data_IF_479664919360
#
_entry.id   IF_479664919360
#
_cell.length_a   1.000
_cell.length_b   1.000
_cell.length_c   1.000
_cell.angle_alpha   90.00
_cell.angle_beta   90.00
_cell.angle_gamma   90.00
#
_symmetry.space_group_name_H-M   'P 1'
#
loop_
_entity.id
_entity.type
_entity.pdbx_description
1 polymer ?
#
# COMPACT_ATOMS: atom_id res chain seq x y z
N UNK A 1 -1.74 36.41 -2.33
CA UNK A 1 -1.14 35.87 -1.29
C UNK A 1 -0.47 34.52 -2.16
N UNK A 2 1.36 34.57 -1.49
CA UNK A 2 1.92 34.01 -2.40
C UNK A 2 1.66 32.51 -1.83
N UNK A 3 3.20 31.53 -2.54
CA UNK A 3 3.16 30.65 -2.41
C UNK A 3 3.24 29.88 -0.91
N UNK A 4 4.20 30.64 -0.40
CA UNK A 4 4.37 30.18 1.23
C UNK A 4 3.17 30.54 1.82
N UNK A 5 2.27 31.45 1.71
CA UNK A 5 1.09 31.80 2.53
C UNK A 5 0.10 30.57 2.66
N UNK A 6 -0.09 29.79 0.68
CA UNK A 6 -0.80 29.07 0.57
C UNK A 6 -0.27 27.50 1.31
N UNK A 7 1.33 27.62 1.43
CA UNK A 7 1.55 26.31 2.12
C UNK A 7 1.64 26.42 3.33
N UNK A 8 1.76 27.44 4.22
CA UNK A 8 1.11 27.42 5.71
C UNK A 8 0.02 27.85 5.53
N UNK A 9 -1.30 27.91 4.61
CA UNK A 9 -2.14 27.96 5.42
C UNK A 9 -3.47 26.64 5.40
N UNK A 10 -2.35 25.61 4.15
CA UNK A 10 -2.99 24.25 4.10
C UNK A 10 -2.50 23.39 5.08
N UNK A 11 -1.05 24.12 5.47
CA UNK A 11 -0.15 23.42 6.75
C UNK A 11 -1.15 23.08 8.03
N UNK A 12 -1.86 24.67 8.02
CA UNK A 12 -2.58 24.98 9.28
C UNK A 12 -3.60 24.59 9.01
N UNK A 13 -4.54 24.19 8.42
CA UNK A 13 -5.88 23.33 7.90
C UNK A 13 -5.19 22.00 7.94
N UNK A 14 -4.32 21.57 8.32
CA UNK A 14 -3.48 20.13 7.95
C UNK A 14 -3.42 19.98 9.63
N UNK A 15 -2.26 20.64 10.31
CA UNK A 15 -2.46 21.17 11.74
C UNK A 15 -4.09 20.55 12.64
N UNK A 16 -4.89 22.02 12.13
CA UNK A 16 -6.09 22.15 12.76
C UNK A 16 -6.55 20.89 12.38
N UNK A 17 -6.96 20.04 11.51
CA UNK A 17 -7.89 18.83 11.22
C UNK A 17 -7.08 17.81 12.19
N UNK A 18 -5.79 17.90 12.14
CA UNK A 18 -4.91 16.45 12.90
C UNK A 18 -4.94 16.71 14.27
N UNK A 19 -5.36 17.84 14.59
CA UNK A 19 -5.17 18.82 16.08
C UNK A 19 -7.12 18.39 16.46
N UNK A 20 -7.91 18.27 15.66
CA UNK A 20 -9.55 18.71 16.10
C UNK A 20 -10.07 17.08 15.85
N UNK A 21 -9.82 16.66 14.75
CA UNK A 21 -10.03 15.03 14.53
C UNK A 21 -10.52 14.74 15.68
N UNK A 22 -11.15 13.79 15.96
CA UNK A 22 -11.72 12.41 16.48
C UNK A 22 -10.44 12.01 17.28
N UNK A 23 -10.10 12.17 18.47
CA UNK A 23 -9.01 11.63 18.95
C UNK A 23 -9.11 10.23 19.66
N UNK A 24 -9.20 9.12 19.66
CA UNK A 24 -9.50 7.85 20.85
C UNK A 24 -8.94 8.22 22.16
N UNK A 25 -8.74 9.10 22.99
CA UNK A 25 -8.96 9.72 24.12
C UNK A 25 -10.21 9.81 24.93
N UNK A 26 -11.07 9.48 24.38
CA UNK A 26 -12.49 9.32 25.03
C UNK A 26 -12.83 7.74 25.03
N UNK A 27 -12.29 7.00 24.02
CA UNK A 27 -12.15 5.28 23.89
C UNK A 27 -11.52 4.38 24.47
N UNK A 28 -12.20 3.79 25.52
CA UNK A 28 -11.85 2.37 25.97
C UNK A 28 -11.33 1.58 25.00
N UNK A 29 -9.80 1.04 25.40
CA UNK A 29 -9.06 0.36 24.31
C UNK A 29 -10.19 -1.29 24.75
N UNK A 30 -11.20 -1.48 24.20
CA UNK A 30 -11.70 -3.07 24.17
C UNK A 30 -10.78 -3.87 23.08
N UNK A 31 -10.89 -5.12 23.21
CA UNK A 31 -9.85 -6.03 22.79
C UNK A 31 -11.02 -6.46 21.85
N UNK A 32 -10.59 -5.51 20.28
CA UNK A 32 -11.65 -5.64 19.39
C UNK A 32 -11.02 -6.38 18.09
N UNK A 33 -9.80 -7.08 18.41
CA UNK A 33 -8.71 -7.66 17.37
C UNK A 33 -8.69 -9.51 18.39
N UNK A 34 -10.20 -10.03 18.01
CA UNK A 34 -9.97 -11.45 18.43
C UNK A 34 -9.01 -12.04 17.37
N UNK A 35 -7.76 -12.66 17.72
CA UNK A 35 -7.34 -13.67 17.17
C UNK A 35 -7.87 -14.99 17.41
N UNK A 36 -7.65 -16.16 16.41
CA UNK A 36 -8.36 -17.46 16.84
C UNK A 36 -7.72 -17.91 17.54
N UNK A 37 -7.81 -18.14 18.71
CA UNK A 37 -7.21 -19.48 19.99
C UNK A 37 -6.26 -20.37 18.79
N UNK A 38 -6.42 -20.76 17.86
CA UNK A 38 -5.52 -21.55 17.08
C UNK A 38 -5.00 -21.51 15.17
N UNK A 39 -4.22 -21.27 15.06
CA UNK A 39 -3.90 -21.22 13.66
C UNK A 39 -3.01 -22.28 13.13
N UNK A 40 -3.78 -22.61 11.61
CA UNK A 40 -3.21 -23.60 11.24
C UNK A 40 -2.14 -23.17 10.43
N UNK A 41 -0.54 -23.50 10.23
CA UNK A 41 0.70 -23.38 10.26
C UNK A 41 0.92 -24.18 9.39
N UNK A 42 1.65 -24.19 8.02
CA UNK A 42 2.68 -25.06 7.33
C UNK A 42 3.91 -25.52 8.14
N UNK A 43 4.66 -24.05 8.54
CA UNK A 43 5.98 -23.91 8.92
C UNK A 43 6.11 -22.65 9.80
N UNK A 44 6.57 -22.80 11.01
CA UNK A 44 6.89 -21.62 12.19
C UNK A 44 8.51 -21.56 12.68
N UNK A 45 8.78 -20.82 13.26
CA UNK A 45 10.27 -20.83 14.05
C UNK A 45 9.83 -20.30 15.49
N UNK A 46 8.58 -20.28 16.14
CA UNK A 46 8.60 -20.05 17.29
C UNK A 46 9.36 -20.24 18.32
N UNK A 47 9.75 -19.27 19.55
CA UNK A 47 10.71 -20.16 20.37
C UNK A 47 10.89 -20.94 21.28
N UNK A 48 9.68 -21.57 21.57
CA UNK A 48 9.56 -22.71 22.31
C UNK A 48 9.56 -23.93 21.37
N UNK A 49 9.70 -23.74 19.77
CA UNK A 49 9.97 -24.92 19.37
C UNK A 49 11.62 -25.48 19.68
N UNK A 50 12.05 -25.76 20.74
CA UNK A 50 13.00 -26.32 21.32
C UNK A 50 12.87 -27.47 20.49
N UNK A 51 14.14 -28.52 20.04
CA UNK A 51 14.07 -29.26 19.16
C UNK A 51 13.46 -30.64 20.19
N UNK A 52 13.29 -30.52 21.43
CA UNK A 52 12.77 -31.94 21.96
C UNK A 52 10.92 -32.13 21.67
N UNK A 53 10.32 -30.87 21.10
CA UNK A 53 9.11 -31.12 20.76
C UNK A 53 9.14 -31.59 19.40
N UNK A 54 9.77 -31.39 18.67
CA UNK A 54 10.57 -32.31 17.35
C UNK A 54 11.05 -33.62 18.00
N UNK A 55 10.03 -34.68 18.44
CA UNK A 55 10.03 -35.57 18.62
C UNK A 55 10.62 -37.05 17.73
N UNK A 56 12.27 -37.24 18.19
CA UNK A 56 12.46 -38.13 17.49
C UNK A 56 12.65 -37.76 15.65
N UNK A 57 13.99 -37.59 15.10
CA UNK A 57 15.00 -38.30 14.35
C UNK A 57 16.31 -37.03 14.41
N UNK A 58 17.54 -37.58 15.69
CA UNK A 58 18.77 -36.96 15.41
C UNK A 58 19.26 -37.62 14.12
N UNK A 59 19.40 -38.68 13.85
CA UNK A 59 20.15 -39.29 13.07
C UNK A 59 20.05 -38.84 11.44
N UNK A 60 18.69 -37.50 10.88
CA UNK A 60 18.88 -37.59 9.95
C UNK A 60 18.84 -36.11 9.47
N UNK A 61 21.22 -35.82 9.19
CA UNK A 61 21.16 -34.62 9.07
C UNK A 61 21.57 -34.80 7.61
N UNK A 62 20.23 -34.65 6.77
CA UNK A 62 20.51 -34.79 5.37
C UNK A 62 18.81 -34.69 5.26
N UNK A 63 18.94 -33.55 4.23
CA UNK A 63 17.88 -32.98 3.34
C UNK A 63 16.54 -32.68 4.09
N UNK A 64 16.18 -32.24 4.85
CA UNK A 64 14.51 -30.74 4.87
C UNK A 64 13.97 -30.97 3.35
N UNK A 65 14.23 -31.82 2.19
CA UNK A 65 13.47 -31.51 1.26
C UNK A 65 12.66 -32.48 1.64
N UNK A 66 10.99 -32.39 1.82
CA UNK A 66 9.88 -32.96 1.60
C UNK A 66 9.42 -33.59 2.82
N UNK A 67 9.51 -32.94 3.99
CA UNK A 67 7.94 -33.44 4.86
C UNK A 67 6.71 -32.95 3.86
N UNK A 68 6.32 -32.71 3.16
CA UNK A 68 5.54 -32.02 2.90
C UNK A 68 4.03 -32.00 3.29
N UNK A 69 3.78 -31.56 3.87
CA UNK A 69 1.82 -31.48 4.20
C UNK A 69 1.25 -31.51 5.45
N UNK A 70 2.05 -31.76 6.62
CA UNK A 70 0.99 -32.01 7.72
C UNK A 70 0.79 -30.79 8.39
N UNK A 71 -0.34 -30.08 7.92
CA UNK A 71 -0.95 -28.91 8.98
C UNK A 71 -0.86 -29.06 10.38
N UNK A 72 0.24 -28.17 10.66
CA UNK A 72 0.94 -28.08 12.06
C UNK A 72 -0.53 -27.02 13.07
N UNK A 73 -1.04 -27.40 14.05
CA UNK A 73 -1.84 -26.20 14.93
C UNK A 73 -1.12 -25.72 15.99
N UNK A 74 -1.07 -24.17 15.98
CA UNK A 74 -0.27 -23.88 17.02
C UNK A 74 -1.75 -23.01 17.71
N UNK A 75 -1.07 -22.72 19.04
CA UNK A 75 -2.36 -21.96 19.85
C UNK A 75 -1.47 -20.77 19.96
N UNK A 76 -2.43 -19.49 20.11
CA UNK A 76 -2.20 -17.93 19.86
C UNK A 76 -1.74 -17.99 21.09
N UNK A 77 -1.78 -18.47 21.83
CA UNK A 77 -1.94 -17.82 23.74
C UNK A 77 0.15 -18.24 23.41
N UNK A 78 0.45 -19.46 23.22
CA UNK A 78 1.97 -19.84 22.48
C UNK A 78 2.65 -18.53 21.61
N UNK A 79 2.10 -18.04 21.26
CA UNK A 79 2.80 -16.89 20.61
C UNK A 79 3.26 -15.02 20.91
N UNK A 80 4.58 -15.27 21.38
CA UNK A 80 5.09 -14.38 21.91
C UNK A 80 5.30 -13.28 21.34
N UNK A 81 4.29 -12.25 20.64
CA UNK A 81 4.61 -11.19 19.82
C UNK A 81 5.21 -10.35 20.15
N UNK A 82 6.20 -10.15 21.23
CA UNK A 82 7.07 -9.30 21.12
C UNK A 82 8.24 -9.70 20.61
N UNK A 83 8.47 -10.93 20.38
CA UNK A 83 9.75 -11.81 20.02
C UNK A 83 9.57 -12.10 18.63
N UNK A 84 10.60 -12.05 17.79
CA UNK A 84 11.14 -12.51 16.92
C UNK A 84 10.45 -14.13 16.17
N UNK A 85 9.70 -13.98 15.13
CA UNK A 85 9.12 -15.44 14.86
C UNK A 85 8.35 -15.05 12.97
N UNK A 86 8.42 -16.58 12.67
CA UNK A 86 8.42 -16.55 11.09
C UNK A 86 6.63 -17.40 11.62
N UNK A 87 5.78 -16.99 10.86
CA UNK A 87 4.43 -18.08 10.18
C UNK A 87 4.22 -18.29 9.66
N UNK A 88 4.02 -19.01 9.46
CA UNK A 88 3.42 -19.17 7.56
C UNK A 88 2.09 -20.59 7.63
N UNK A 89 1.49 -20.15 6.68
CA UNK A 89 0.00 -20.59 6.54
C UNK A 89 0.19 -20.79 5.15
N UNK A 90 -1.02 -21.68 4.51
CA UNK A 90 -1.35 -21.88 3.08
C UNK A 90 -1.70 -20.65 2.62
N UNK A 91 -2.08 -19.50 3.07
CA UNK A 91 -2.96 -17.96 3.22
C UNK A 91 -1.60 -17.03 3.15
N UNK A 92 -0.80 -17.17 3.83
CA UNK A 92 -0.06 -15.94 4.04
C UNK A 92 1.72 -16.41 4.80
N UNK A 93 1.92 -15.53 5.10
CA UNK A 93 3.43 -15.70 5.53
C UNK A 93 3.61 -14.44 6.65
N UNK A 94 3.73 -14.11 7.69
CA UNK A 94 4.15 -13.11 8.74
C UNK A 94 5.82 -13.50 9.25
N UNK A 95 6.58 -12.75 8.97
CA UNK A 95 7.93 -12.52 9.73
C UNK A 95 7.84 -11.52 10.09
N UNK A 96 8.19 -11.28 11.51
CA UNK A 96 8.69 -10.40 12.75
C UNK A 96 10.12 -10.68 13.17
N UNK A 97 10.81 -9.47 12.90
CA UNK A 97 12.64 -9.56 13.39
C UNK A 97 12.77 -8.59 13.87
N UNK A 98 13.52 -8.53 14.65
CA UNK A 98 14.57 -7.12 15.47
C UNK A 98 14.77 -6.35 14.41
N UNK A 99 14.77 -5.30 14.53
CA UNK A 99 15.09 -4.00 13.57
C UNK A 99 17.04 -4.07 13.70
N UNK A 100 17.52 -3.57 12.38
CA UNK A 100 19.25 -3.58 12.45
C UNK A 100 19.35 -2.05 13.37
N UNK A 101 19.77 -1.95 14.35
CA UNK A 101 20.14 -0.40 14.71
C UNK A 101 20.49 0.91 14.38
N UNK A 102 21.40 1.04 12.97
CA UNK A 102 21.59 1.74 11.79
C UNK A 102 20.37 2.04 11.38
N UNK A 103 19.87 1.05 10.73
CA UNK A 103 19.03 1.25 9.81
C UNK A 103 17.48 1.72 10.31
N UNK A 104 17.22 1.66 11.78
CA UNK A 104 16.16 1.99 12.73
C UNK A 104 16.61 3.97 13.12
N UNK A 105 17.94 4.30 13.80
CA UNK A 105 18.25 5.42 13.84
C UNK A 105 18.04 6.21 12.50
N UNK A 106 17.99 6.45 11.56
CA UNK A 106 18.61 6.75 10.04
C UNK A 106 17.00 6.60 10.19
N UNK A 107 16.00 5.43 10.13
CA UNK A 107 14.88 5.67 9.45
C UNK A 107 14.08 6.52 11.02
N UNK A 108 14.00 6.63 12.15
CA UNK A 108 13.67 7.15 13.36
C UNK A 108 13.61 9.15 12.99
N UNK A 109 14.73 9.17 12.38
CA UNK A 109 14.98 10.36 12.04
C UNK A 109 14.47 10.65 10.86
N UNK A 110 14.43 10.04 9.64
CA UNK A 110 13.64 10.33 8.57
C UNK A 110 12.39 10.31 8.82
N UNK A 111 11.96 9.75 9.62
CA UNK A 111 10.31 9.83 9.91
C UNK A 111 9.65 10.75 10.41
N UNK A 112 10.73 11.69 11.21
CA UNK A 112 10.33 13.07 11.69
C UNK A 112 9.43 13.80 11.27
N UNK A 113 9.46 13.88 9.58
CA UNK A 113 8.62 14.69 8.77
C UNK A 113 7.25 14.09 9.26
N UNK A 114 7.15 12.89 9.16
CA UNK A 114 5.64 12.47 9.22
C UNK A 114 4.95 12.63 10.33
N UNK A 115 5.63 12.00 11.41
CA UNK A 115 5.19 12.28 13.02
C UNK A 115 4.91 13.69 13.59
N UNK A 116 5.23 14.30 12.62
CA UNK A 116 5.16 16.20 12.73
C UNK A 116 4.35 16.63 11.93
N UNK A 117 4.00 16.04 10.73
CA UNK A 117 2.70 15.75 9.62
C UNK A 117 1.25 15.29 10.10
N UNK A 118 1.60 13.77 11.16
CA UNK A 118 0.47 13.81 11.94
C UNK A 118 0.13 14.20 13.26
N UNK A 119 1.20 14.66 13.46
CA UNK A 119 1.22 15.03 14.99
C UNK A 119 1.06 13.30 16.02
N UNK A 120 1.45 12.49 15.35
CA UNK A 120 1.68 11.30 16.00
C UNK A 120 3.10 10.53 16.05
N UNK A 121 3.73 10.02 17.23
CA UNK A 121 5.37 9.64 17.55
C UNK A 121 4.95 8.10 16.87
N UNK A 122 3.85 7.29 17.03
CA UNK A 122 3.35 5.62 16.19
C UNK A 122 3.52 5.91 15.30
N UNK A 123 4.24 6.78 14.29
CA UNK A 123 4.34 6.59 13.14
C UNK A 123 5.55 6.47 12.83
N UNK A 124 5.70 5.08 12.10
CA UNK A 124 7.42 4.83 11.63
C UNK A 124 7.83 4.29 12.74
N UNK A 125 7.15 4.49 13.90
CA UNK A 125 7.74 3.61 15.75
C UNK A 125 8.40 2.59 15.41
N UNK A 126 7.51 1.72 15.21
CA UNK A 126 7.80 -0.08 15.53
C UNK A 126 6.65 -0.55 15.69
N UNK A 127 6.11 -2.03 15.11
CA UNK A 127 5.20 -2.25 15.79
C UNK A 127 4.99 -2.85 17.19
N UNK A 128 4.47 -2.92 17.80
CA UNK A 128 4.42 -3.50 18.96
C UNK A 128 3.66 -4.85 19.07
N UNK A 129 3.61 -5.55 20.29
CA UNK A 129 2.82 -6.79 20.65
C UNK A 129 1.51 -6.51 20.42
N UNK A 130 1.13 -5.51 20.41
CA UNK A 130 -0.65 -5.66 20.30
C UNK A 130 -1.01 -5.25 19.57
N UNK A 131 -0.30 -4.50 17.67
CA UNK A 131 -0.19 -4.25 16.64
C UNK A 131 -0.15 -5.39 16.21
N UNK A 132 1.33 -6.57 16.43
CA UNK A 132 1.15 -7.49 15.69
C UNK A 132 0.09 -8.32 15.85
N UNK A 133 0.10 -8.47 16.96
CA UNK A 133 -1.20 -9.58 17.38
C UNK A 133 -2.95 -9.13 16.44
N UNK A 134 -2.68 -7.98 16.60
CA UNK A 134 -3.79 -6.96 15.62
C UNK A 134 -3.77 -7.53 14.11
N UNK A 135 -2.52 -7.38 13.41
CA UNK A 135 -2.32 -7.83 12.07
C UNK A 135 -2.69 -9.80 11.80
N UNK A 136 -2.43 -9.99 12.82
CA UNK A 136 -2.43 -11.54 13.17
C UNK A 136 -4.13 -12.07 12.72
N UNK A 137 -4.86 -10.70 13.66
CA UNK A 137 -6.44 -11.01 13.42
C UNK A 137 -6.84 -10.44 12.54
N UNK A 138 -6.04 -9.25 11.90
CA UNK A 138 -7.12 -8.94 10.58
C UNK A 138 -6.78 -9.93 8.94
N UNK A 139 -5.80 -10.74 9.22
CA UNK A 139 -5.42 -11.87 8.50
C UNK A 139 -5.91 -13.17 8.25
N UNK A 140 -6.43 -13.62 9.70
CA UNK A 140 -7.22 -14.15 10.18
C UNK A 140 -8.83 -14.50 10.13
N UNK A 141 -9.53 -12.85 10.08
CA UNK A 141 -10.79 -12.96 10.06
C UNK A 141 -11.23 -12.55 8.81
N UNK A 142 -10.10 -12.79 7.61
CA UNK A 142 -10.14 -12.03 6.48
C UNK A 142 -9.71 -12.92 5.32
N UNK A 143 -10.37 -14.34 5.10
CA UNK A 143 -10.50 -15.57 4.22
C UNK A 143 -9.65 -15.29 3.21
N UNK A 144 -10.41 -14.05 2.15
CA UNK A 144 -9.92 -13.55 0.95
C UNK A 144 -8.64 -12.63 0.75
N UNK A 145 -7.71 -12.83 1.73
CA UNK A 145 -6.35 -12.40 1.78
C UNK A 145 -5.63 -13.44 1.59
N UNK A 146 -4.70 -13.87 0.40
CA UNK A 146 -4.31 -14.96 -0.14
C UNK A 146 -3.16 -14.41 -0.61
N UNK A 147 -1.87 -15.16 -0.24
CA UNK A 147 -0.58 -15.56 -1.09
C UNK A 147 0.10 -13.88 -0.64
N UNK A 148 -0.32 -13.45 0.59
CA UNK A 148 0.34 -12.55 1.13
C UNK A 148 1.88 -12.44 1.87
N UNK A 149 2.49 -11.70 1.79
CA UNK A 149 3.93 -11.62 2.96
C UNK A 149 3.55 -10.63 3.51
N UNK A 150 3.81 -10.76 4.86
CA UNK A 150 3.62 -9.48 5.97
C UNK A 150 5.24 -9.35 6.68
N UNK A 151 6.19 -8.53 6.66
CA UNK A 151 7.19 -8.14 7.40
C UNK A 151 7.03 -7.19 8.47
N UNK A 152 7.21 -7.31 9.31
CA UNK A 152 7.16 -6.53 10.67
C UNK A 152 8.01 -6.05 11.04
N UNK A 153 8.37 -4.48 11.03
CA UNK A 153 9.91 -4.09 11.80
C UNK A 153 11.06 -4.69 10.82
N UNK A 154 11.01 -4.89 9.91
CA UNK A 154 12.60 -4.86 9.02
C UNK A 154 11.87 -5.15 7.47
N UNK A 155 12.91 -4.63 6.74
CA UNK A 155 12.27 -5.48 5.49
C UNK A 155 13.16 -6.70 4.53
N UNK A 156 13.40 -7.56 3.68
CA UNK A 156 14.31 -8.03 3.31
C UNK A 156 14.71 -8.19 1.88
N UNK A 157 15.16 -7.24 1.66
CA UNK A 157 15.02 -6.59 -0.30
C UNK A 157 15.74 -7.19 -0.91
N UNK A 158 16.90 -7.86 -0.65
CA UNK A 158 17.47 -8.95 -0.88
C UNK A 158 16.54 -10.46 -1.36
N UNK A 159 16.29 -10.73 -0.11
CA UNK A 159 15.51 -12.15 -0.11
C UNK A 159 14.17 -12.28 -1.16
N UNK A 160 13.20 -10.70 -0.71
CA UNK A 160 12.33 -10.99 -1.66
C UNK A 160 12.14 -10.38 -3.06
N UNK A 161 13.58 -9.92 -3.72
CA UNK A 161 14.21 -10.02 -4.70
C UNK A 161 14.21 -11.26 -5.65
N UNK A 162 14.31 -12.27 -4.76
CA UNK A 162 15.10 -13.32 -5.00
C UNK A 162 13.44 -14.27 -5.19
N UNK A 163 12.56 -13.75 -3.97
CA UNK A 163 11.43 -14.69 -4.51
C UNK A 163 10.31 -14.34 -5.78
N UNK A 164 10.79 -12.90 -5.92
CA UNK A 164 10.33 -13.20 -7.78
C UNK A 164 10.53 -14.17 -8.51
N UNK A 165 12.11 -15.08 -8.45
CA UNK A 165 11.85 -15.71 -9.46
C UNK A 165 11.50 -17.44 -8.98
N UNK A 166 11.74 -17.34 -7.36
CA UNK A 166 11.50 -18.66 -6.76
C UNK A 166 10.40 -19.13 -6.14
N UNK A 167 9.67 -18.09 -5.54
CA UNK A 167 8.53 -18.16 -5.30
C UNK A 167 7.19 -18.63 -6.32
N UNK A 168 6.59 -19.56 -6.08
CA UNK A 168 5.60 -20.26 -6.93
C UNK A 168 4.44 -19.52 -7.28
N UNK A 169 3.80 -18.29 -7.04
CA UNK A 169 2.82 -17.95 -5.83
C UNK A 169 3.17 -16.72 -6.84
N UNK A 170 4.01 -16.12 -6.83
CA UNK A 170 4.84 -14.55 -7.09
C UNK A 170 4.81 -15.12 -8.76
N UNK A 171 5.44 -15.97 -9.05
CA UNK A 171 5.45 -16.18 -10.51
C UNK A 171 4.20 -16.65 -11.70
N UNK A 172 3.29 -17.18 -10.51
CA UNK A 172 1.87 -17.77 -11.15
C UNK A 172 1.10 -16.43 -11.73
N UNK A 173 1.26 -15.13 -10.45
CA UNK A 173 0.58 -13.49 -11.10
C UNK A 173 1.46 -12.76 -11.86
N UNK A 174 2.93 -12.83 -12.00
CA UNK A 174 3.32 -12.03 -12.14
C UNK A 174 4.30 -12.71 -13.57
N UNK A 175 4.42 -12.23 -14.70
CA UNK A 175 4.66 -12.73 -15.79
C UNK A 175 6.80 -12.19 -15.41
N UNK A 176 7.61 -13.29 -16.13
CA UNK A 176 9.27 -12.81 -15.95
C UNK A 176 9.64 -11.84 -16.66
N UNK A 177 9.07 -11.06 -17.08
CA UNK A 177 9.65 -9.48 -17.84
C UNK A 177 9.16 -8.52 -17.24
N UNK A 178 7.96 -8.78 -16.67
CA UNK A 178 7.83 -7.55 -15.28
C UNK A 178 8.38 -7.78 -14.04
N UNK A 179 8.52 -9.28 -13.62
CA UNK A 179 9.32 -9.00 -12.74
C UNK A 179 10.77 -8.73 -12.41
N UNK A 180 11.64 -8.68 -13.64
CA UNK A 180 12.81 -8.29 -13.98
C UNK A 180 13.13 -5.97 -14.16
N UNK A 181 11.75 -6.14 -14.60
CA UNK A 181 11.99 -4.62 -14.68
C UNK A 181 11.33 -3.87 -13.92
N UNK A 182 10.54 -4.15 -13.09
CA UNK A 182 9.60 -3.62 -12.39
C UNK A 182 9.89 -4.08 -10.99
N UNK A 183 9.90 -5.67 -10.86
CA UNK A 183 10.24 -6.24 -9.86
C UNK A 183 11.62 -6.60 -8.87
N UNK A 184 12.35 -6.07 -9.46
CA UNK A 184 14.21 -6.31 -8.58
C UNK A 184 13.96 -4.83 -8.40
N UNK A 185 13.91 -3.28 -9.22
CA UNK A 185 13.85 -2.65 -8.65
C UNK A 185 13.07 -1.83 -7.09
N UNK A 186 11.89 -2.58 -7.40
CA UNK A 186 10.92 -2.21 -6.68
C UNK A 186 10.75 -2.98 -5.36
N UNK A 187 11.37 -4.50 -5.35
CA UNK A 187 12.01 -5.09 -4.29
C UNK A 187 13.58 -4.77 -3.23
N UNK A 188 14.43 -3.88 -4.32
CA UNK A 188 15.84 -3.05 -3.85
C UNK A 188 15.19 -2.13 -3.20
N UNK A 189 14.71 -1.05 -4.43
CA UNK A 189 15.01 0.14 -3.62
C UNK A 189 13.49 0.57 -2.93
N UNK A 190 12.30 -0.18 -3.05
CA UNK A 190 11.27 0.18 -2.41
C UNK A 190 10.84 -0.05 -1.03
N UNK A 191 11.55 -0.96 -0.93
CA UNK A 191 11.90 -1.99 0.38
C UNK A 191 12.99 -1.26 0.97
N UNK A 192 14.18 -1.01 0.44
CA UNK A 192 15.19 -0.23 1.34
C UNK A 192 14.85 0.67 1.96
N UNK A 193 14.07 1.88 0.94
CA UNK A 193 13.32 2.96 1.56
C UNK A 193 12.27 3.43 2.06
N UNK A 194 11.57 2.22 2.23
CA UNK A 194 10.56 1.50 3.17
C UNK A 194 10.84 1.75 4.51
N UNK A 195 11.94 1.22 4.80
CA UNK A 195 12.77 0.82 5.96
C UNK A 195 13.58 2.05 6.39
N UNK A 196 14.93 2.91 5.48
CA UNK A 196 15.07 4.35 5.81
C UNK A 196 13.64 5.29 6.39
N UNK A 197 12.79 5.43 5.69
CA UNK A 197 12.00 6.15 6.15
C UNK A 197 11.61 6.02 6.83
N UNK A 198 11.07 4.39 7.66
CA UNK A 198 10.01 4.50 8.48
C UNK A 198 8.65 3.85 8.04
N UNK A 199 8.69 3.89 6.34
CA UNK A 199 6.99 4.11 5.68
C UNK A 199 6.60 2.80 5.68
N UNK A 200 5.76 2.30 5.86
CA UNK A 200 5.29 1.64 5.51
C UNK A 200 4.51 1.17 4.29
N UNK A 201 4.77 0.09 3.74
CA UNK A 201 4.70 -0.11 2.00
C UNK A 201 4.28 -1.35 1.28
N UNK A 202 3.75 -1.38 0.27
CA UNK A 202 3.08 -2.92 0.01
C UNK A 202 3.59 -3.09 -1.74
N UNK A 203 4.68 -3.73 -1.69
CA UNK A 203 5.21 -3.95 -3.44
C UNK A 203 4.21 -5.06 -4.02
N UNK A 204 3.91 -5.04 -5.15
CA UNK A 204 3.07 -6.05 -6.20
C UNK A 204 3.52 -6.51 -6.77
N UNK A 205 5.16 -6.88 -6.78
CA UNK A 205 5.52 -7.07 -7.80
C UNK A 205 5.92 -8.90 -6.54
N UNK A 206 5.94 -8.91 -5.88
CA UNK A 206 6.06 -9.50 -4.90
C UNK A 206 5.54 -10.01 -3.56
N UNK A 207 4.17 -9.20 -3.70
CA UNK A 207 3.25 -9.51 -2.67
C UNK A 207 3.42 -9.19 -1.46
N UNK A 208 4.54 -8.57 -0.71
CA UNK A 208 4.99 -8.27 0.46
C UNK A 208 4.53 -6.69 1.00
N UNK A 209 4.17 -6.59 2.00
CA UNK A 209 3.82 -5.27 3.14
C UNK A 209 4.63 -5.30 4.00
N UNK A 210 5.30 -4.32 3.90
CA UNK A 210 6.47 -4.18 5.15
C UNK A 210 5.99 -2.79 6.05
N UNK A 211 5.74 -3.32 7.15
CA UNK A 211 4.94 -2.28 8.75
C UNK A 211 6.15 -1.88 9.69
N UNK A 212 6.05 -0.43 9.52
CA UNK A 212 6.63 0.41 10.20
C UNK A 212 5.81 0.94 11.47
N UNK A 213 4.70 1.36 10.94
CA UNK A 213 3.84 2.42 11.55
C UNK A 213 2.91 1.59 12.99
N UNK A 214 3.24 1.88 14.12
CA UNK A 214 2.60 1.37 15.06
C UNK A 214 0.67 1.79 15.11
N UNK A 215 0.23 1.70 14.13
CA UNK A 215 -1.23 2.63 13.54
C UNK A 215 -1.83 1.49 12.96
N UNK A 216 -3.10 0.83 13.32
CA UNK A 216 -3.60 -0.34 12.79
C UNK A 216 -4.21 0.18 11.24
N UNK A 217 -4.61 1.80 11.06
CA UNK A 217 -5.11 2.03 9.85
C UNK A 217 -4.05 2.17 8.48
N UNK A 218 -2.87 2.35 9.13
CA UNK A 218 -1.87 2.75 8.31
C UNK A 218 -1.33 1.10 7.59
N UNK A 219 -1.75 0.06 8.49
CA UNK A 219 -1.33 -1.54 7.89
C UNK A 219 -2.26 -1.97 7.71
N UNK A 220 -3.29 -1.82 8.17
CA UNK A 220 -4.83 -2.01 7.03
C UNK A 220 -5.21 -1.42 5.41
N UNK A 221 -4.01 -0.25 5.56
CA UNK A 221 -4.24 0.33 4.23
C UNK A 221 -3.17 -0.44 3.32
N UNK A 222 -2.20 -0.96 3.64
CA UNK A 222 -1.29 -1.63 3.12
C UNK A 222 -1.62 -2.79 2.63
N UNK A 223 -2.21 -3.91 3.61
CA UNK A 223 -3.19 -5.18 3.35
C UNK A 223 -4.42 -4.81 2.10
N UNK A 224 -4.79 -3.43 2.55
CA UNK A 224 -6.09 -2.84 1.58
C UNK A 224 -5.45 -3.24 -0.20
N UNK A 225 -4.02 -2.66 -0.21
CA UNK A 225 -3.11 -2.09 -1.27
C UNK A 225 -3.32 -3.77 -2.20
N UNK A 226 -3.10 -5.01 -1.46
CA UNK A 226 -2.75 -6.44 -1.48
C UNK A 226 -4.03 -6.83 -1.73
N UNK A 227 -5.14 -6.86 -1.28
CA UNK A 227 -6.71 -6.69 -1.26
C UNK A 227 -7.15 -6.63 -2.62
N UNK A 228 -6.61 -5.05 -3.07
CA UNK A 228 -7.50 -4.86 -4.08
C UNK A 228 -6.06 -5.08 -5.08
N UNK A 229 -4.87 -5.74 -5.28
CA UNK A 229 -4.46 -6.10 -6.54
C UNK A 229 -5.08 -7.74 -7.07
N UNK A 230 -5.85 -8.18 -5.62
CA UNK A 230 -6.58 -9.54 -5.88
C UNK A 230 -7.15 -9.32 -6.94
N UNK A 231 -7.99 -8.85 -6.88
CA UNK A 231 -9.08 -8.47 -8.03
C UNK A 231 -8.20 -8.67 -9.60
N UNK A 232 -7.15 -8.38 -9.97
CA UNK A 232 -6.58 -8.68 -11.11
C UNK A 232 -5.97 -10.17 -11.47
N UNK A 233 -5.65 -10.49 -12.90
CA UNK A 233 -5.17 -11.76 -12.96
C UNK A 233 -3.55 -11.66 -12.64
N UNK A 234 -3.34 -10.31 -12.98
CA UNK A 234 -2.02 -9.81 -12.58
C UNK A 234 -1.54 -8.76 -11.83
N UNK A 235 -0.64 -8.68 -11.16
CA UNK A 235 -0.54 -7.28 -10.42
C UNK A 235 0.23 -5.94 -10.83
N UNK A 236 1.19 -6.35 -11.76
CA UNK A 236 2.14 -5.63 -12.73
C UNK A 236 1.18 -4.61 -13.73
N UNK A 237 0.49 -4.79 -14.37
CA UNK A 237 -0.12 -3.66 -15.50
C UNK A 237 -0.97 -2.79 -14.51
N UNK A 238 -1.41 -3.51 -13.43
CA UNK A 238 -2.07 -2.20 -12.01
C UNK A 238 -1.19 -1.29 -11.52
N UNK A 239 -0.47 -2.28 -11.06
CA UNK A 239 1.17 -1.73 -10.37
C UNK A 239 1.73 -0.52 -11.26
N UNK A 240 1.99 -1.06 -12.53
CA UNK A 240 2.47 0.35 -13.87
C UNK A 240 1.73 1.05 -14.04
N UNK A 241 0.02 1.06 -14.26
CA UNK A 241 -0.63 2.07 -14.75
C UNK A 241 -0.56 3.07 -13.34
N UNK A 242 -0.15 2.94 -12.09
CA UNK A 242 0.01 3.89 -11.06
C UNK A 242 1.28 4.89 -11.25
N UNK A 243 1.90 4.70 -12.69
CA UNK A 243 2.81 5.69 -13.22
C UNK A 243 1.67 7.22 -13.82
N UNK A 244 0.39 6.55 -13.67
CA UNK A 244 -0.38 7.64 -14.12
C UNK A 244 -0.85 8.67 -12.88
N UNK A 245 -0.98 9.41 -12.30
CA UNK A 245 -1.54 10.26 -11.51
C UNK A 245 -2.96 9.75 -10.84
N UNK A 246 -3.48 9.67 -11.69
CA UNK A 246 -5.73 9.06 -11.53
C UNK A 246 -5.51 7.94 -10.92
N UNK A 247 -4.39 6.95 -11.40
CA UNK A 247 -4.45 5.64 -11.10
C UNK A 247 -3.97 5.51 -9.66
N UNK A 248 -2.98 6.21 -9.26
CA UNK A 248 -2.47 6.75 -8.36
C UNK A 248 -3.55 6.82 -6.92
N UNK A 249 -4.24 8.19 -7.59
CA UNK A 249 -5.43 8.43 -6.51
C UNK A 249 -6.42 7.63 -6.42
N UNK A 250 -6.96 6.57 -7.17
CA UNK A 250 -7.83 5.45 -7.55
C UNK A 250 -7.23 4.22 -6.71
N UNK A 251 -6.09 3.98 -6.45
CA UNK A 251 -5.41 3.21 -5.74
C UNK A 251 -5.00 3.29 -4.05
N UNK A 252 -4.95 4.83 -3.93
CA UNK A 252 -4.69 5.18 -2.79
C UNK A 252 -6.49 5.08 -2.04
N UNK A 253 -6.89 5.64 -2.59
CA UNK A 253 -9.04 5.95 -2.22
C UNK A 253 -9.39 4.23 -2.25
N UNK A 254 -9.02 2.98 -2.36
CA UNK A 254 -9.61 1.71 -2.82
C UNK A 254 -8.86 0.91 -1.90
N UNK A 255 -7.65 1.49 -0.96
CA UNK A 255 -6.95 0.94 -0.57
C UNK A 255 -7.66 1.12 0.90
N UNK A 256 -7.67 2.28 1.12
CA UNK A 256 -8.49 3.11 1.73
C UNK A 256 -9.55 2.73 2.54
N UNK A 257 -10.60 2.53 1.63
CA UNK A 257 -11.88 1.55 1.55
C UNK A 257 -11.81 0.50 2.37
N UNK A 258 -10.73 -0.40 1.24
CA UNK A 258 -11.01 -1.74 2.11
C UNK A 258 -10.19 -1.56 3.39
N UNK A 259 -9.78 -0.78 3.43
CA UNK A 259 -8.80 -0.51 5.03
C UNK A 259 -10.25 -0.10 5.98
N UNK A 260 -11.05 0.62 5.76
CA UNK A 260 -11.84 0.86 6.48
C UNK A 260 -12.72 -0.80 6.64
N UNK A 261 -12.94 -1.41 5.48
CA UNK A 261 -13.38 -2.37 5.99
C UNK A 261 -12.80 -3.49 6.67
N UNK A 262 -11.28 -3.48 7.05
CA UNK A 262 -10.87 -4.82 7.62
C UNK A 262 -10.83 -4.06 9.01
N UNK A 263 -10.88 -2.86 9.16
CA UNK A 263 -11.08 -2.43 11.07
C UNK A 263 -12.15 -2.58 11.41
N UNK A 264 -11.91 -2.63 13.03
CA UNK A 264 -12.76 -2.52 13.50
C UNK A 264 -13.59 -1.19 14.09
N UNK A 265 -15.05 -1.28 14.50
CA UNK A 265 -15.62 0.42 14.24
C UNK A 265 -15.03 1.41 15.33
N UNK A 266 -14.67 0.66 16.25
CA UNK A 266 -13.74 1.78 17.03
C UNK A 266 -12.49 1.80 16.60
N UNK A 267 -11.63 1.47 15.78
CA UNK A 267 -10.64 2.41 15.57
C UNK A 267 -10.60 3.00 13.89
N UNK A 268 -12.12 2.71 13.15
CA UNK A 268 -12.24 2.97 12.46
C UNK A 268 -11.90 5.15 11.87
N UNK A 269 -11.83 5.96 13.15
CA UNK A 269 -11.89 7.06 13.16
C UNK A 269 -10.44 7.04 12.69
N UNK A 270 -9.16 5.87 12.69
CA UNK A 270 -8.12 5.58 12.41
C UNK A 270 -7.75 6.59 10.97
N UNK A 271 -8.95 5.85 10.48
CA UNK A 271 -9.22 6.39 8.85
C UNK A 271 -9.44 8.33 8.75
N UNK A 272 -10.09 8.58 9.30
CA UNK A 272 -9.68 9.97 9.26
C UNK A 272 -8.65 10.59 10.08
N UNK A 273 -8.00 10.39 10.56
CA UNK A 273 -6.82 10.57 10.87
C UNK A 273 -5.64 10.35 10.24
N UNK A 274 -5.56 9.39 9.72
CA UNK A 274 -4.05 9.21 9.61
C UNK A 274 -4.47 8.87 7.41
N UNK A 275 -5.45 8.15 6.96
CA UNK A 275 -5.92 7.93 5.15
C UNK A 275 -6.55 9.31 5.03
N UNK A 276 -7.06 9.89 4.69
CA UNK A 276 -7.45 11.15 4.23
C UNK A 276 -6.56 12.17 4.60
N UNK A 277 -5.87 12.10 5.63
CA UNK A 277 -4.52 13.42 5.46
C UNK A 277 -3.04 13.14 3.97
N UNK A 278 -3.18 11.60 4.58
CA UNK A 278 -2.49 10.54 3.22
C UNK A 278 -3.01 11.47 1.61
N UNK A 279 -4.17 10.77 2.06
CA UNK A 279 -4.36 10.73 0.66
C UNK A 279 -4.84 11.86 -0.46
N UNK A 280 -4.81 13.50 0.85
CA UNK A 280 -4.69 14.74 0.46
C UNK A 280 -3.04 15.26 -0.28
N UNK A 281 -2.40 14.55 0.43
CA UNK A 281 -0.63 14.82 -0.09
C UNK A 281 -0.55 14.36 -1.91
N UNK A 282 -1.26 13.16 -2.33
CA UNK A 282 -1.56 12.95 -3.47
C UNK A 282 -2.28 13.88 -4.64
N UNK A 283 -3.54 14.13 -4.10
CA UNK A 283 -3.72 15.02 -4.80
C UNK A 283 -3.56 16.46 -4.72
N UNK A 284 -2.96 16.99 -4.24
CA UNK A 284 -1.79 18.35 -3.49
C UNK A 284 -0.74 17.99 -4.95
N UNK A 285 0.18 17.15 -4.47
CA UNK A 285 1.04 16.75 -5.95
C UNK A 285 0.63 16.55 -6.86
N UNK A 286 -0.38 15.91 -7.36
CA UNK A 286 -0.89 15.95 -8.58
C UNK A 286 -1.99 17.54 -9.34
N UNK A 287 -2.16 18.43 -8.38
CA UNK A 287 -2.17 19.63 -8.19
C UNK A 287 -0.79 20.28 -9.26
N UNK A 288 -0.11 20.13 -8.19
CA UNK A 288 1.39 21.50 -8.96
C UNK A 288 1.65 20.66 -9.71
N UNK A 289 1.94 19.54 -9.92
CA UNK A 289 1.91 18.44 -11.34
C UNK A 289 1.65 19.09 -12.51
N UNK A 290 -0.05 19.22 -12.42
CA UNK A 290 -0.33 19.67 -13.46
C UNK A 290 -0.69 21.20 -13.72
N UNK A 291 -0.10 21.92 -12.86
CA UNK A 291 0.61 23.36 -12.92
C UNK A 291 1.33 23.46 -13.48
N UNK A 292 2.38 22.59 -13.05
CA UNK A 292 3.96 22.38 -13.86
C UNK A 292 3.88 22.40 -15.33
N UNK A 293 3.20 21.11 -15.60
CA UNK A 293 2.67 20.79 -16.99
C UNK A 293 2.07 21.96 -18.00
N UNK A 294 1.27 22.52 -17.50
CA UNK A 294 0.66 23.69 -18.12
C UNK A 294 1.72 25.10 -18.02
N UNK A 295 2.56 25.67 -16.87
CA UNK A 295 3.41 26.52 -17.26
C UNK A 295 4.47 26.19 -18.70
N UNK A 296 4.38 24.94 -18.67
CA UNK A 296 5.12 24.03 -19.93
C UNK A 296 4.41 24.46 -21.14
N UNK A 297 3.86 24.17 -21.05
CA UNK A 297 3.01 24.04 -22.68
C UNK A 297 2.69 25.35 -23.20
N UNK A 298 2.91 26.30 -22.06
CA UNK A 298 2.45 28.06 -22.47
C UNK A 298 3.75 28.74 -22.61
N UNK A 299 4.92 28.33 -23.29
CA UNK A 299 6.32 28.95 -23.31
C UNK A 299 6.45 30.08 -24.26
N UNK A 300 7.01 31.31 -23.25
CA UNK A 300 6.92 32.76 -23.48
C UNK A 300 5.68 34.34 -23.33
N UNK A 301 4.78 33.23 -22.47
CA UNK A 301 3.90 34.11 -21.59
C UNK A 301 3.75 33.92 -20.24
N UNK A 302 4.09 34.65 -19.52
CA UNK A 302 4.02 34.39 -17.92
C UNK A 302 2.42 34.69 -17.23
N UNK A 303 1.48 33.63 -18.27
CA UNK A 303 0.09 33.52 -17.48
C UNK A 303 0.05 32.90 -16.45
N UNK A 304 -0.48 33.57 -15.52
CA UNK A 304 -0.68 33.15 -14.25
C UNK A 304 -1.78 32.22 -14.58
N UNK A 305 -1.35 31.17 -14.45
CA UNK A 305 -1.72 29.27 -14.28
C UNK A 305 -2.95 29.25 -13.75
N UNK A 306 -4.32 29.59 -13.55
CA UNK A 306 -5.22 30.07 -12.47
C UNK A 306 -5.50 28.52 -12.02
N UNK A 307 -6.31 28.49 -10.90
CA UNK A 307 -6.65 27.84 -9.88
C UNK A 307 -7.53 26.84 -10.72
N UNK A 308 -7.97 27.10 -11.47
CA UNK A 308 -9.41 26.86 -11.96
C UNK A 308 -8.71 25.94 -13.53
N UNK A 309 -8.03 26.41 -14.25
CA UNK A 309 -7.27 25.71 -15.40
C UNK A 309 -6.02 24.90 -14.67
N UNK A 310 -5.76 24.74 -13.57
CA UNK A 310 -4.97 24.07 -13.06
C UNK A 310 -6.15 22.40 -12.63
N UNK A 311 -7.04 22.88 -12.06
CA UNK A 311 -8.05 21.45 -11.39
C UNK A 311 -8.89 20.93 -12.72
N UNK A 312 -9.09 22.23 -13.98
CA UNK A 312 -9.71 21.67 -15.21
C UNK A 312 -8.50 20.23 -15.69
N UNK A 313 -7.43 20.53 -15.99
CA UNK A 313 -6.25 20.05 -16.44
C UNK A 313 -5.76 18.66 -15.36
N UNK A 314 -5.81 18.98 -14.42
CA UNK A 314 -5.88 17.42 -12.74
C UNK A 314 -7.20 17.25 -13.85
N UNK A 315 -8.34 16.95 -13.56
CA UNK A 315 -10.33 16.86 -13.59
C UNK A 315 -9.92 15.74 -14.44
N UNK A 316 -9.07 16.56 -15.54
CA UNK A 316 -9.23 16.32 -17.10
C UNK A 316 -8.20 14.68 -17.17
N UNK A 317 -6.99 15.03 -16.64
CA UNK A 317 -5.83 13.95 -16.69
C UNK A 317 -6.66 12.52 -15.78
N UNK A 318 -7.36 12.92 -15.41
CA UNK A 318 -8.15 11.74 -14.03
C UNK A 318 -9.24 11.00 -14.97
N UNK A 319 -10.46 11.98 -15.59
CA UNK A 319 -11.67 11.57 -16.23
C UNK A 319 -11.37 10.74 -17.13
N UNK A 320 -10.41 10.69 -17.66
CA UNK A 320 -10.03 10.29 -19.45
C UNK A 320 -9.34 8.97 -18.36
N UNK A 321 -8.32 8.24 -17.39
CA UNK A 321 -8.06 6.92 -17.17
C UNK A 321 -9.52 6.54 -16.40
N UNK A 322 -9.81 7.13 -15.90
CA UNK A 322 -11.59 6.28 -14.88
C UNK A 322 -12.08 5.89 -16.12
N UNK A 323 -12.15 6.15 -17.53
CA UNK A 323 -13.03 6.02 -18.23
C UNK A 323 -12.44 4.86 -19.14
N UNK A 324 -11.06 4.78 -18.99
CA UNK A 324 -10.21 3.69 -19.80
C UNK A 324 -10.15 2.50 -18.96
N UNK A 325 -10.41 2.58 -17.50
CA UNK A 325 -10.41 1.13 -16.74
C UNK A 325 -11.48 0.98 -16.87
N UNK A 326 -12.34 1.37 -16.44
CA UNK A 326 -14.06 1.35 -17.18
C UNK A 326 -14.44 0.02 -18.41
N UNK A 327 -13.74 0.74 -19.29
CA UNK A 327 -13.44 0.00 -20.69
C UNK A 327 -13.02 -1.26 -20.59
N UNK A 328 -11.52 -1.18 -20.12
CA UNK A 328 -11.10 -2.44 -19.70
C UNK A 328 -11.60 -3.35 -18.94
N UNK A 329 -12.31 -2.98 -17.68
CA UNK A 329 -13.17 -4.04 -17.30
C UNK A 329 -14.16 -4.24 -17.37
N UNK A 330 -14.72 -3.85 -18.37
CA UNK A 330 -16.41 -4.22 -18.90
C UNK A 330 -15.54 -5.56 -20.30
N UNK A 331 -14.43 -5.26 -20.80
CA UNK A 331 -13.86 -6.10 -21.60
C UNK A 331 -13.28 -7.28 -20.72
N UNK A 332 -12.91 -7.15 -19.97
CA UNK A 332 -12.46 -8.13 -18.77
C UNK A 332 -13.91 -8.88 -18.64
N UNK A 333 -14.64 -8.41 -18.00
CA UNK A 333 -16.08 -9.20 -17.64
C UNK A 333 -16.52 -10.10 -18.90
N UNK A 334 -16.43 -9.61 -20.18
CA UNK A 334 -17.43 -9.76 -21.27
C UNK A 334 -16.35 -11.19 -21.66
N UNK A 335 -15.11 -11.29 -21.20
CA UNK A 335 -14.16 -12.09 -21.30
C UNK A 335 -13.70 -12.18 -22.84
N UNK A 336 -13.27 -10.84 -23.42
CA UNK A 336 -12.61 -10.35 -24.63
C UNK A 336 -10.92 -10.63 -24.07
N UNK A 337 -10.51 -11.32 -25.21
CA UNK A 337 -9.03 -11.13 -25.31
C UNK A 337 -8.36 -9.80 -24.51
N UNK A 338 -6.67 -10.13 -23.78
CA UNK A 338 -6.31 -8.86 -23.00
C UNK A 338 -6.05 -8.21 -24.18
N UNK A 339 -5.80 -8.24 -25.51
CA UNK A 339 -5.21 -7.33 -26.37
C UNK A 339 -6.22 -6.20 -26.67
N UNK A 340 -7.60 -6.96 -26.93
CA UNK A 340 -8.96 -5.96 -26.93
C UNK A 340 -9.25 -5.15 -25.82
N UNK A 341 -8.81 -5.63 -24.26
CA UNK A 341 -9.30 -5.22 -23.12
C UNK A 341 -8.35 -4.00 -23.07
N UNK A 342 -7.40 -3.86 -23.45
CA UNK A 342 -6.35 -2.47 -23.42
C UNK A 342 -6.51 -1.67 -24.51
N UNK A 343 -6.85 -2.43 -25.97
CA UNK A 343 -7.37 -1.65 -26.93
C UNK A 343 -8.27 -0.33 -26.73
N UNK A 344 -9.71 -1.70 -25.57
CA UNK A 344 -10.76 -0.67 -24.94
C UNK A 344 -9.96 0.69 -24.12
N UNK A 345 -9.22 0.01 -22.99
CA UNK A 345 -8.62 1.40 -22.14
C UNK A 345 -7.89 2.67 -22.82
N UNK A 346 -7.18 2.03 -23.73
CA UNK A 346 -6.79 3.40 -24.32
C UNK A 346 -7.92 4.12 -24.99
N UNK A 347 -8.65 3.82 -25.60
CA UNK A 347 -9.69 3.92 -26.71
C UNK A 347 -10.72 5.44 -25.56
N UNK A 348 -11.10 4.39 -24.12
CA UNK A 348 -11.75 4.76 -23.12
C UNK A 348 -11.34 5.89 -22.98
N UNK A 349 -10.06 6.13 -22.56
CA UNK A 349 -9.30 7.00 -22.41
C UNK A 349 -8.98 8.55 -22.98
N UNK A 350 -8.79 8.16 -24.40
CA UNK A 350 -9.14 9.30 -25.76
C UNK A 350 -10.08 9.99 -25.74
N UNK A 351 -11.26 9.31 -26.11
CA UNK A 351 -12.30 9.33 -26.15
C UNK A 351 -13.26 10.48 -25.18
N UNK A 352 -12.78 9.86 -24.01
CA UNK A 352 -13.36 10.93 -22.77
C UNK A 352 -12.49 12.20 -22.91
N UNK A 353 -10.95 12.15 -23.03
CA UNK A 353 -10.22 13.43 -22.73
C UNK A 353 -10.70 14.25 -24.40
N UNK A 354 -11.22 13.70 -25.33
CA UNK A 354 -11.60 14.37 -26.26
C UNK A 354 -12.92 14.99 -26.22
N UNK A 355 -13.91 14.46 -25.11
CA UNK A 355 -15.26 15.06 -25.02
C UNK A 355 -15.25 15.87 -24.24
N UNK A 356 -14.30 15.96 -23.10
CA UNK A 356 -14.25 16.44 -21.85
C UNK A 356 -13.50 17.81 -22.16
N UNK A 357 -12.21 17.56 -23.22
CA UNK A 357 -11.91 18.91 -23.40
C UNK A 357 -13.03 19.74 -23.98
N UNK A 358 -13.29 18.76 -25.21
CA UNK A 358 -14.59 19.89 -25.86
C UNK A 358 -15.77 20.73 -25.03
N UNK A 359 -15.88 19.80 -24.36
CA UNK A 359 -17.37 21.07 -23.08
C UNK A 359 -16.32 21.90 -22.39
N UNK A 360 -15.35 21.17 -22.05
CA UNK A 360 -14.33 22.17 -21.11
C UNK A 360 -13.77 23.72 -21.39
N UNK A 361 -13.43 23.11 -22.77
CA UNK A 361 -12.92 24.44 -23.54
C UNK A 361 -13.81 25.54 -23.83
N UNK A 362 -15.24 25.33 -23.71
CA UNK A 362 -16.38 26.05 -23.87
C UNK A 362 -16.65 27.13 -22.75
N UNK A 363 -16.69 26.45 -21.88
CA UNK A 363 -16.70 27.02 -20.08
C UNK A 363 -15.24 27.40 -19.46
N UNK A 364 -14.30 26.68 -19.70
CA UNK A 364 -12.60 27.53 -18.91
C UNK A 364 -11.77 27.00 -20.30
N UNK A 365 -11.80 27.56 -20.89
CA UNK A 365 -10.40 27.92 -21.71
C UNK A 365 -9.18 28.31 -21.22
N UNK A 366 -8.19 27.73 -21.78
CA UNK A 366 -6.95 27.87 -21.53
C UNK A 366 -6.40 28.86 -22.45
N UNK A 367 -5.56 29.78 -21.28
CA UNK A 367 -5.09 31.47 -22.70
C UNK A 367 -4.82 30.82 -23.82
N UNK A 368 -4.00 30.17 -23.94
CA UNK A 368 -2.85 29.66 -25.13
C UNK A 368 -4.68 29.09 -26.03
N UNK A 369 -5.49 28.40 -25.79
CA UNK A 369 -6.53 28.10 -26.51
C UNK A 369 -7.36 29.33 -27.43
N UNK A 370 -7.15 29.81 -26.63
CA UNK A 370 -8.09 31.75 -27.26
C UNK A 370 -6.92 32.01 -28.40
N UNK A 371 -5.81 31.36 -28.91
CA UNK A 371 -4.93 32.22 -29.67
C UNK A 371 -5.74 31.64 -31.28
#
# INVERSE_FOLDING_TARGET
MGWLNKALLVGAFAAWYAFTGPSAQHLEPKKEYPVPNEIKVVSTTLPYETREAVGRSADSVGNFENESGLEKIIKTEDIDFSKNFTIETERYTIVKKEEPLISRVIGHINSIPAKLFFWDWNVGKGLDKEKTRAIISILENNENIKDLTVRINHNQAIYDCFRLFTDKKVAKRNPLIPRILMGIPTSILGELFAELSRGDYYNPMNQTVVLFSNIKSISAHEIGHHKDCQRFGSDWIYASAAVFPPVVLYREWQASQNAKHILSDEDKWQFNRYLIPAFFTYLIAGFYASKKLLKQKAPGKKPEISTLQTLRHFGTLNLDLYAGIAAYSLCDKINVSGFVSYAALAAGAVITNEVANHFLKNVMPYEHENL
#
